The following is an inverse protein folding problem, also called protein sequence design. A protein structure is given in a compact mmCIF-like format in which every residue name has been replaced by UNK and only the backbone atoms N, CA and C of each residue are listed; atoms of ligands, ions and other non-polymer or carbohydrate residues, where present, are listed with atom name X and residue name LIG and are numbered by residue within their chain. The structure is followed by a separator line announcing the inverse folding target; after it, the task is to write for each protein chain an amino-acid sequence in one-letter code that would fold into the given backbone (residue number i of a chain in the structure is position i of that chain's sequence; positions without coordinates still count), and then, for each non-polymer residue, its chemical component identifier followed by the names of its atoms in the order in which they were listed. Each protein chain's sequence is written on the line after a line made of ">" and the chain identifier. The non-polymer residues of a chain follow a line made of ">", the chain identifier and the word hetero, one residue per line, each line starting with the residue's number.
data_IF_162973720334
#
_entry.id   IF_162973720334
#
_cell.length_a   1.000
_cell.length_b   1.000
_cell.length_c   1.000
_cell.angle_alpha   90.00
_cell.angle_beta   90.00
_cell.angle_gamma   90.00
#
_symmetry.space_group_name_H-M   'P 1'
#
loop_
_entity.id
_entity.type
_entity.pdbx_description
1 polymer ?
#
# COMPACT_ATOMS: atom_id res chain seq x y z
N UNK A 1 -11.94 26.78 8.67
CA UNK A 1 -12.44 26.56 7.60
C UNK A 1 -11.70 25.63 6.62
N UNK A 2 -11.10 24.82 6.71
CA UNK A 2 -10.27 23.92 5.87
C UNK A 2 -10.77 22.34 5.50
N UNK A 3 -11.98 22.58 5.01
CA UNK A 3 -12.78 21.75 4.01
C UNK A 3 -11.68 20.90 3.23
N UNK A 4 -10.32 20.71 3.37
CA UNK A 4 -9.44 20.28 1.79
C UNK A 4 -10.00 18.79 1.80
N UNK A 5 -11.22 19.15 1.13
CA UNK A 5 -11.61 17.14 0.72
C UNK A 5 -11.52 17.25 -0.54
N UNK A 6 -10.67 17.00 -1.27
CA UNK A 6 -9.89 17.30 -2.58
C UNK A 6 -9.57 15.43 -2.75
N UNK A 7 -10.16 15.57 -4.29
CA UNK A 7 -10.09 13.79 -4.93
C UNK A 7 -7.96 14.24 -4.96
N UNK A 8 -7.83 14.77 -5.68
CA UNK A 8 -6.28 14.74 -5.93
C UNK A 8 -5.29 14.53 -4.59
N UNK A 9 -6.02 15.32 -3.61
CA UNK A 9 -5.13 14.29 -2.32
C UNK A 9 -5.33 12.86 -2.02
N UNK A 10 -6.85 12.38 -1.77
CA UNK A 10 -7.37 11.29 -1.58
C UNK A 10 -6.24 10.52 -3.09
N UNK A 11 -6.14 10.54 -3.98
CA UNK A 11 -5.26 9.94 -5.08
C UNK A 11 -3.86 9.64 -4.05
N UNK A 12 -3.18 10.93 -4.36
CA UNK A 12 -2.03 10.83 -3.72
C UNK A 12 -1.83 10.09 -2.46
N UNK A 13 -2.63 9.86 -1.41
CA UNK A 13 -2.48 9.21 -0.29
C UNK A 13 -2.82 8.12 -0.83
N UNK A 14 -3.62 7.45 -1.86
CA UNK A 14 -3.61 5.78 -1.96
C UNK A 14 -2.47 5.52 -2.27
N UNK A 15 -2.09 5.96 -3.48
CA UNK A 15 -0.23 5.76 -4.06
C UNK A 15 0.64 6.05 -3.12
N UNK A 16 0.40 6.66 -2.25
CA UNK A 16 1.80 6.87 -1.21
C UNK A 16 1.54 5.97 0.04
N UNK A 17 0.25 5.77 0.31
CA UNK A 17 0.23 4.74 1.27
C UNK A 17 0.88 3.40 1.71
N UNK A 18 0.43 2.66 0.34
CA UNK A 18 0.89 1.41 0.43
C UNK A 18 2.66 1.33 0.27
N UNK A 19 3.43 2.71 -0.62
CA UNK A 19 4.90 2.76 0.08
C UNK A 19 5.70 2.90 0.85
N UNK A 20 5.02 4.04 1.84
CA UNK A 20 4.43 4.12 3.32
C UNK A 20 5.16 2.89 3.99
N UNK A 21 3.51 1.80 3.81
CA UNK A 21 3.75 0.41 4.06
C UNK A 21 4.64 -0.33 3.96
N UNK A 22 5.12 -0.38 2.90
CA UNK A 22 6.24 -0.73 2.01
C UNK A 22 7.29 -0.97 3.42
N UNK A 23 7.71 0.48 3.38
CA UNK A 23 9.32 0.91 3.87
C UNK A 23 9.11 0.51 5.56
N UNK A 24 7.85 1.13 6.15
CA UNK A 24 7.61 0.81 7.79
C UNK A 24 7.52 -0.95 7.37
N UNK A 25 7.57 -1.96 6.68
CA UNK A 25 7.54 -3.00 7.39
C UNK A 25 9.23 -3.47 6.68
N UNK A 26 10.08 -3.05 6.23
CA UNK A 26 11.23 -3.21 6.08
C UNK A 26 11.51 -2.58 7.02
N UNK A 27 11.49 -1.34 7.88
CA UNK A 27 12.57 -0.96 8.86
C UNK A 27 12.00 -1.53 9.75
N UNK A 28 10.84 -1.74 10.26
CA UNK A 28 10.65 -2.50 11.57
C UNK A 28 10.56 -3.90 11.59
N UNK A 29 10.54 -4.50 10.86
CA UNK A 29 10.32 -6.30 10.46
C UNK A 29 11.53 -7.26 9.99
N UNK A 30 12.29 -6.13 8.86
CA UNK A 30 13.62 -6.80 8.35
C UNK A 30 14.61 -5.78 8.65
N UNK A 31 15.46 -4.69 8.81
CA UNK A 31 16.29 -4.00 8.73
C UNK A 31 16.66 -3.77 10.20
N UNK A 32 15.70 -3.43 11.25
CA UNK A 32 15.43 -3.56 12.70
C UNK A 32 16.04 -4.83 13.46
N UNK A 33 15.83 -5.68 13.25
CA UNK A 33 15.71 -7.62 13.70
C UNK A 33 16.80 -8.33 13.30
N UNK A 34 16.61 -7.67 11.91
CA UNK A 34 18.06 -8.98 11.25
C UNK A 34 19.01 -8.44 10.59
N UNK A 35 18.78 -6.73 10.18
CA UNK A 35 20.14 -6.10 9.96
C UNK A 35 20.33 -6.37 8.45
N UNK A 36 19.35 -6.97 7.78
CA UNK A 36 19.00 -7.16 6.36
C UNK A 36 19.07 -6.01 5.22
N UNK A 37 20.08 -6.04 4.42
CA UNK A 37 20.16 -4.63 3.74
C UNK A 37 19.12 -4.84 2.43
N UNK A 38 18.63 -3.41 1.77
CA UNK A 38 17.65 -3.66 0.67
C UNK A 38 17.58 -4.34 -0.30
N UNK A 39 18.72 -4.91 -1.00
CA UNK A 39 18.84 -5.58 -2.15
C UNK A 39 18.79 -7.25 -1.69
N UNK A 40 19.33 -7.41 -0.21
CA UNK A 40 19.23 -8.81 0.56
C UNK A 40 17.77 -9.02 0.53
N UNK A 41 16.78 -8.14 1.21
CA UNK A 41 15.34 -8.16 1.22
C UNK A 41 14.64 -8.39 -0.26
N UNK A 42 14.90 -7.78 -1.32
CA UNK A 42 14.42 -7.48 -2.44
C UNK A 42 14.79 -9.33 -3.32
N UNK A 43 15.36 -9.87 -2.82
CA UNK A 43 16.36 -11.70 -2.97
C UNK A 43 15.55 -12.14 -2.03
N UNK A 44 15.56 -12.39 -1.04
CA UNK A 44 14.32 -12.50 -0.50
C UNK A 44 12.78 -12.63 -0.96
N UNK A 45 12.05 -11.67 -1.15
CA UNK A 45 11.26 -11.35 -1.54
C UNK A 45 10.63 -12.48 -3.29
N UNK A 46 12.04 -12.03 -3.99
CA UNK A 46 12.06 -12.95 -5.00
C UNK A 46 12.15 -14.73 -4.78
N UNK A 47 12.60 -14.69 -3.89
CA UNK A 47 13.11 -16.48 -4.02
C UNK A 47 12.31 -17.10 -3.08
N UNK A 48 11.41 -16.37 -2.48
CA UNK A 48 10.51 -16.59 -1.52
C UNK A 48 9.07 -16.13 -1.86
N UNK A 49 8.61 -16.94 -2.94
CA UNK A 49 6.89 -17.15 -3.47
C UNK A 49 5.77 -16.55 -2.04
N UNK A 50 6.14 -17.22 -0.86
CA UNK A 50 5.22 -17.03 -0.04
C UNK A 50 5.33 -15.13 0.67
N UNK A 51 6.35 -14.77 0.67
CA UNK A 51 6.39 -13.44 1.06
C UNK A 51 5.60 -12.34 0.07
N UNK A 52 6.01 -12.38 -0.96
CA UNK A 52 4.68 -11.34 -1.68
C UNK A 52 3.83 -10.67 -1.27
N UNK A 53 2.81 -11.95 -1.38
CA UNK A 53 1.37 -11.95 -0.90
C UNK A 53 1.44 -11.30 0.24
N UNK A 54 1.71 -12.08 1.80
CA UNK A 54 2.03 -11.24 2.83
C UNK A 54 2.25 -9.89 2.77
N UNK A 55 3.36 -9.43 1.79
CA UNK A 55 3.55 -8.04 2.05
C UNK A 55 3.02 -7.18 1.15
N UNK A 56 2.05 -7.56 0.32
CA UNK A 56 1.04 -7.05 -0.42
C UNK A 56 -0.60 -6.99 1.11
N UNK A 57 -0.39 -7.93 1.21
CA UNK A 57 -1.56 -7.86 2.63
C UNK A 57 -1.50 -6.72 3.33
N UNK A 58 -0.05 -6.18 4.10
CA UNK A 58 0.41 -5.00 4.93
C UNK A 58 -0.42 -4.15 4.13
N UNK A 59 0.66 -3.89 2.75
CA UNK A 59 0.29 -2.59 2.75
C UNK A 59 -1.28 -2.49 2.02
N UNK A 60 -1.98 -3.46 1.70
CA UNK A 60 -3.34 -3.26 1.38
C UNK A 60 -4.00 -3.20 2.86
N UNK A 61 -4.30 -3.50 4.08
CA UNK A 61 -4.49 -3.06 5.43
C UNK A 61 -4.03 -1.58 5.43
N UNK A 62 -2.63 -1.26 5.69
CA UNK A 62 -2.53 -0.04 5.79
C UNK A 62 -3.38 0.92 5.20
N UNK A 63 -3.22 0.75 3.93
CA UNK A 63 -4.10 1.72 2.94
C UNK A 63 -5.53 1.28 3.29
N UNK A 64 -6.20 0.57 3.55
CA UNK A 64 -7.85 0.07 4.48
C UNK A 64 -7.82 0.60 5.90
N UNK A 65 -7.06 1.31 6.20
CA UNK A 65 -6.56 2.00 7.59
C UNK A 65 -6.81 3.36 7.18
N UNK A 66 -6.12 3.80 6.14
CA UNK A 66 -6.12 5.38 5.82
C UNK A 66 -7.80 5.93 4.89
N UNK A 67 -8.27 4.63 4.06
CA UNK A 67 -9.86 4.64 3.94
C UNK A 67 -10.83 4.65 4.91
N UNK A 68 -10.05 3.93 5.95
CA UNK A 68 -11.11 4.00 7.01
C UNK A 68 -11.44 5.32 7.91
N UNK A 69 -10.03 5.98 7.95
CA UNK A 69 -9.82 7.24 8.61
C UNK A 69 -10.57 8.53 8.12
N UNK A 70 -10.31 8.39 6.79
CA UNK A 70 -10.80 9.77 5.96
C UNK A 70 -12.21 9.26 5.97
N UNK A 71 -12.55 7.99 5.55
CA UNK A 71 -14.17 7.99 5.67
C UNK A 71 -15.46 8.84 7.54
N UNK A 72 -14.34 8.62 8.47
CA UNK A 72 -14.74 8.87 9.75
C UNK A 72 -14.37 10.13 9.87
N UNK A 73 -14.27 11.10 9.08
CA UNK A 73 -13.02 12.41 9.07
C UNK A 73 -14.67 12.91 8.26
N UNK A 74 -15.39 12.33 7.59
CA UNK A 74 -16.54 12.82 6.80
C UNK A 74 -15.89 13.21 5.52
N UNK A 75 -14.81 12.61 4.97
CA UNK A 75 -13.65 13.38 3.86
C UNK A 75 -13.70 12.45 2.83
N UNK A 76 -15.20 12.29 2.55
CA UNK A 76 -15.84 11.61 1.28
C UNK A 76 -15.09 11.70 0.24
N UNK A 77 -14.95 12.63 -0.95
CA UNK A 77 -14.25 13.21 -1.80
C UNK A 77 -12.67 12.13 -1.83
N UNK A 78 -12.13 12.78 -0.53
CA UNK A 78 -10.56 12.12 -0.10
C UNK A 78 -10.42 10.52 -0.26
N UNK A 79 -11.63 9.85 0.49
CA UNK A 79 -11.86 8.17 0.81
C UNK A 79 -12.00 8.05 -0.73
N UNK A 80 -12.82 8.43 -1.51
CA UNK A 80 -13.13 8.33 -2.77
C UNK A 80 -12.09 7.90 -3.49
N UNK A 81 -10.85 8.72 -3.81
CA UNK A 81 -9.74 8.76 -4.30
C UNK A 81 -8.55 7.95 -3.85
N UNK A 82 -8.87 7.61 -2.60
CA UNK A 82 -7.93 6.38 -2.03
C UNK A 82 -8.43 4.92 -2.55
N UNK A 83 -9.73 4.76 -2.15
CA UNK A 83 -10.10 4.04 -2.70
C UNK A 83 -10.36 3.59 -4.15
N UNK A 84 -10.07 4.65 -5.39
CA UNK A 84 -9.91 4.59 -6.69
C UNK A 84 -8.60 4.12 -7.15
N UNK A 85 -7.78 4.60 -6.14
CA UNK A 85 -5.96 4.13 -6.53
C UNK A 85 -6.29 2.30 -6.27
N UNK A 86 -7.04 2.19 -5.28
CA UNK A 86 -6.65 0.86 -4.60
C UNK A 86 -7.19 0.26 -5.63
N UNK A 87 -7.92 0.18 -6.24
CA UNK A 87 -9.00 -0.33 -7.06
C UNK A 87 -8.04 -0.50 -8.47
N UNK A 88 -7.45 0.16 -8.90
CA UNK A 88 -6.40 0.30 -10.01
C UNK A 88 -5.14 -0.65 -9.85
N UNK A 89 -4.69 -0.43 -8.63
CA UNK A 89 -3.84 -1.50 -7.97
C UNK A 89 -4.51 -2.84 -8.05
N UNK A 90 -5.27 -3.19 -7.29
CA UNK A 90 -6.06 -4.63 -7.30
C UNK A 90 -6.00 -4.98 -9.01
N UNK A 91 -6.93 -3.76 -9.86
CA UNK A 91 -6.98 -4.71 -10.99
C UNK A 91 -5.75 -4.67 -11.99
N UNK A 92 -4.47 -4.14 -11.55
CA UNK A 92 -2.97 -3.70 -12.30
C UNK A 92 -2.23 -5.44 -11.99
N UNK A 93 -2.89 -6.06 -10.37
CA UNK A 93 -2.29 -7.40 -9.96
C UNK A 93 -2.93 -7.94 -10.52
N UNK A 94 -4.24 -8.42 -10.64
CA UNK A 94 -4.94 -9.05 -11.22
C UNK A 94 -4.65 -9.68 -12.61
N UNK A 95 -4.60 -8.09 -13.52
CA UNK A 95 -3.77 -8.58 -14.80
C UNK A 95 -2.47 -9.06 -14.96
N UNK A 96 -1.53 -8.54 -14.25
CA UNK A 96 -0.33 -8.82 -14.10
C UNK A 96 -0.48 -10.70 -14.34
N UNK A 97 -0.86 -11.24 -12.60
CA UNK A 97 -1.34 -12.36 -12.29
C UNK A 97 -1.86 -13.19 -13.54
N UNK A 98 -2.86 -12.92 -13.99
CA UNK A 98 -3.29 -13.53 -15.29
C UNK A 98 -1.96 -13.82 -17.08
N UNK A 99 -1.73 -12.60 -16.96
CA UNK A 99 -0.54 -12.22 -17.77
C UNK A 99 0.84 -13.40 -17.80
N UNK A 100 1.53 -13.23 -16.08
CA UNK A 100 2.37 -14.19 -16.02
C UNK A 100 2.28 -15.40 -15.76
N UNK A 101 1.18 -15.63 -15.29
CA UNK A 101 0.39 -16.56 -14.15
C UNK A 101 0.14 -17.82 -15.36
#
# INVERSE_FOLDING_TARGET
>A
MFRKDNLPLGIILGVFTPVIAFFLYYVFFVMMPRHISLGEFFTMISDNKQMQPKLISICLLLNGLVFYLYTRIKRDVTAKGIFLVTMLYAILIILLKILHG
#
